data_IF_371081222638
#
_entry.id   IF_371081222638
#
_cell.length_a   1.000
_cell.length_b   1.000
_cell.length_c   1.000
_cell.angle_alpha   90.00
_cell.angle_beta   90.00
_cell.angle_gamma   90.00
#
_symmetry.space_group_name_H-M   'P 1'
#
loop_
_entity.id
_entity.type
_entity.pdbx_description
1 polymer ?
#
# COMPACT_ATOMS: atom_id res chain seq x y z
N UNK A 1 13.88 14.17 -5.31
CA UNK A 1 13.93 15.40 -4.78
C UNK A 1 14.00 16.35 -5.60
N UNK A 2 14.73 16.35 -6.55
CA UNK A 2 15.05 17.56 -7.98
C UNK A 2 14.03 17.62 -8.73
N UNK A 3 13.39 16.57 -9.08
CA UNK A 3 11.89 16.56 -9.88
C UNK A 3 10.38 16.91 -9.82
N UNK A 4 10.35 17.55 -8.23
CA UNK A 4 9.64 17.51 -7.40
C UNK A 4 8.69 18.98 -7.78
N UNK A 5 9.19 19.77 -8.69
CA UNK A 5 8.95 21.11 -9.01
C UNK A 5 7.91 20.39 -10.26
N UNK A 6 8.51 20.08 -10.61
CA UNK A 6 8.47 20.14 -12.49
C UNK A 6 7.14 18.82 -12.44
N UNK A 7 7.46 17.70 -11.91
CA UNK A 7 6.96 16.26 -12.16
C UNK A 7 5.57 16.66 -10.49
N UNK A 8 5.58 17.24 -9.69
CA UNK A 8 4.55 16.98 -8.67
C UNK A 8 3.64 18.45 -8.73
N UNK A 9 4.63 19.06 -8.22
CA UNK A 9 3.74 20.48 -7.98
C UNK A 9 4.09 20.92 -9.37
N UNK A 10 4.40 21.57 -10.54
CA UNK A 10 3.76 22.00 -11.67
C UNK A 10 2.33 21.53 -12.08
N UNK A 11 2.14 20.45 -11.39
CA UNK A 11 0.75 19.23 -11.91
C UNK A 11 -0.27 20.06 -11.08
N UNK A 12 -0.34 21.16 -10.02
CA UNK A 12 -1.08 21.65 -9.34
C UNK A 12 -1.99 21.05 -8.46
N UNK A 13 -1.50 19.78 -7.54
CA UNK A 13 -2.57 18.37 -6.97
C UNK A 13 -2.61 19.07 -5.75
N UNK A 14 -3.66 18.54 -4.88
CA UNK A 14 -4.87 19.16 -4.29
C UNK A 14 -4.14 18.14 -2.82
N UNK A 15 -3.81 16.89 -2.99
CA UNK A 15 -3.22 15.43 -3.10
C UNK A 15 -2.35 14.91 -2.94
N UNK A 16 -1.62 14.62 -2.24
CA UNK A 16 0.01 13.92 -2.62
C UNK A 16 0.27 13.07 -1.63
N UNK A 17 0.57 11.90 -2.26
CA UNK A 17 0.89 10.33 -1.51
C UNK A 17 2.70 10.18 -1.74
N UNK A 18 3.47 9.67 -0.99
CA UNK A 18 4.80 9.76 -1.06
C UNK A 18 5.10 8.29 -0.22
N UNK A 19 5.79 7.65 -1.06
CA UNK A 19 6.36 6.39 -0.39
C UNK A 19 7.89 6.33 -1.09
N UNK A 20 8.88 5.89 -0.03
CA UNK A 20 10.24 5.77 -0.38
C UNK A 20 10.69 4.10 0.52
N UNK A 21 12.12 3.95 0.24
CA UNK A 21 12.54 2.79 1.01
C UNK A 21 12.95 1.67 0.65
N UNK A 22 12.37 0.84 -0.48
CA UNK A 22 12.55 -0.15 -1.04
C UNK A 22 13.87 0.18 -1.30
N UNK A 23 13.78 1.25 -2.45
CA UNK A 23 15.20 0.55 -3.26
C UNK A 23 16.00 1.78 -2.52
N UNK A 24 16.25 2.59 -1.32
CA UNK A 24 17.05 3.80 -1.17
C UNK A 24 17.76 2.96 -0.06
N UNK A 25 17.24 1.93 0.88
CA UNK A 25 18.57 0.72 1.55
C UNK A 25 19.62 0.11 0.46
N UNK A 26 19.54 -0.35 -0.28
CA UNK A 26 20.09 -0.80 -1.56
C UNK A 26 19.83 -2.51 -1.52
N UNK A 27 20.47 -3.41 -2.60
CA UNK A 27 20.20 -4.40 -2.59
C UNK A 27 21.61 -5.11 -2.26
N UNK A 28 22.64 -5.29 -2.94
CA UNK A 28 24.06 -5.60 -2.83
C UNK A 28 24.77 -5.45 -1.52
N UNK A 29 24.66 -4.15 -0.82
CA UNK A 29 25.06 -3.75 0.75
C UNK A 29 25.26 -4.98 1.38
N UNK A 30 23.58 -5.95 1.59
CA UNK A 30 23.31 -7.12 2.11
C UNK A 30 24.29 -8.31 2.54
N UNK A 31 24.53 -8.49 0.94
CA UNK A 31 25.92 -9.51 1.06
C UNK A 31 27.80 -9.17 1.28
N UNK A 32 27.88 -8.05 2.15
CA UNK A 32 29.21 -8.12 2.16
C UNK A 32 29.17 -8.03 3.84
N UNK A 33 30.25 -8.40 4.33
CA UNK A 33 30.58 -8.39 5.41
C UNK A 33 30.63 -7.10 6.65
N UNK A 34 30.43 -6.07 6.21
CA UNK A 34 30.28 -4.62 6.20
C UNK A 34 29.14 -3.92 6.13
N UNK A 35 27.83 -4.95 5.82
CA UNK A 35 26.52 -4.78 5.41
C UNK A 35 25.87 -3.84 6.51
N UNK A 36 26.08 -4.00 7.67
CA UNK A 36 25.21 -3.11 9.12
C UNK A 36 26.28 -1.75 8.28
N UNK A 37 27.18 -1.31 8.63
CA UNK A 37 28.03 0.08 8.19
C UNK A 37 26.83 0.86 6.80
N UNK A 38 27.27 -0.22 5.61
CA UNK A 38 26.80 0.43 4.25
C UNK A 38 25.10 0.87 4.27
N UNK A 39 24.23 -0.16 5.19
CA UNK A 39 23.05 -0.06 5.34
C UNK A 39 22.81 1.18 5.98
N UNK A 40 23.53 1.42 7.26
CA UNK A 40 23.48 2.95 8.07
C UNK A 40 23.72 4.07 7.13
N UNK A 41 24.76 4.00 6.29
CA UNK A 41 25.12 5.15 5.52
C UNK A 41 23.91 5.72 4.51
N UNK A 42 23.45 4.31 3.65
CA UNK A 42 22.21 4.32 3.23
C UNK A 42 20.61 4.90 3.46
N UNK A 43 20.76 4.57 4.89
CA UNK A 43 19.54 5.12 5.60
C UNK A 43 19.80 6.49 5.81
N UNK A 44 21.03 6.95 6.08
CA UNK A 44 21.36 8.13 6.20
C UNK A 44 20.95 9.18 5.59
N UNK A 45 21.38 8.75 3.95
CA UNK A 45 21.46 9.67 2.90
C UNK A 45 19.81 9.58 2.42
N UNK A 46 19.07 8.07 2.56
CA UNK A 46 17.75 8.52 2.45
C UNK A 46 17.10 9.58 3.27
N UNK A 47 17.61 9.31 4.74
CA UNK A 47 16.77 10.37 5.71
C UNK A 47 16.64 11.87 5.46
N UNK A 48 18.48 12.05 4.85
CA UNK A 48 18.29 13.81 4.57
C UNK A 48 18.07 14.22 3.60
N UNK A 49 17.89 13.26 2.07
CA UNK A 49 16.89 13.56 1.18
C UNK A 49 15.60 13.41 1.58
N UNK A 50 15.03 12.77 2.16
CA UNK A 50 13.31 12.81 2.83
C UNK A 50 13.11 14.07 3.55
N UNK A 51 14.24 14.65 4.05
CA UNK A 51 14.22 15.70 5.46
C UNK A 51 14.14 17.14 3.95
N UNK A 52 15.04 17.22 2.76
CA UNK A 52 14.76 18.09 1.50
C UNK A 52 13.23 18.23 1.22
N UNK A 53 12.72 16.93 1.14
CA UNK A 53 11.34 16.50 0.01
C UNK A 53 10.29 17.35 1.27
N UNK A 54 10.85 16.98 2.61
CA UNK A 54 9.95 17.47 3.62
C UNK A 54 9.37 19.04 3.80
N UNK A 55 10.99 19.68 3.99
CA UNK A 55 10.68 21.31 3.92
C UNK A 55 10.12 21.76 2.10
N UNK A 56 9.65 20.99 1.21
CA UNK A 56 9.43 21.61 -0.02
C UNK A 56 7.78 21.42 0.06
N UNK A 57 7.65 20.11 0.77
CA UNK A 57 6.31 19.75 1.39
C UNK A 57 5.56 20.39 2.16
N UNK A 58 5.98 20.93 3.09
CA UNK A 58 5.74 22.30 4.18
C UNK A 58 5.20 23.74 3.54
N UNK A 59 5.98 24.29 2.46
CA UNK A 59 5.57 25.33 1.72
C UNK A 59 4.43 24.91 1.00
N UNK A 60 3.65 23.72 0.51
CA UNK A 60 2.73 23.95 0.40
C UNK A 60 1.68 23.39 1.10
N UNK A 61 1.14 24.67 1.75
CA UNK A 61 0.18 24.42 2.73
C UNK A 61 -1.26 23.89 2.73
N UNK A 62 -1.60 24.61 1.44
CA UNK A 62 -2.68 23.96 0.16
C UNK A 62 -3.19 22.63 -0.18
N UNK A 63 -1.73 21.79 0.09
CA UNK A 63 -1.91 20.19 -0.45
C UNK A 63 -1.80 19.64 0.66
N UNK A 64 -3.02 18.26 0.57
CA UNK A 64 -3.12 17.73 1.56
C UNK A 64 -2.17 16.22 1.19
N UNK A 65 -1.19 15.95 2.31
CA UNK A 65 0.01 15.15 2.24
C UNK A 65 0.04 13.69 2.47
N UNK A 66 -0.19 12.54 2.21
CA UNK A 66 -0.13 11.63 2.89
C UNK A 66 1.08 10.62 2.59
N UNK A 67 1.75 10.52 3.76
CA UNK A 67 3.17 9.39 4.00
C UNK A 67 2.61 8.09 3.90
N UNK A 68 3.72 6.73 3.09
CA UNK A 68 3.21 5.55 3.02
C UNK A 68 4.13 5.36 3.17
N UNK A 69 4.00 4.14 4.32
CA UNK A 69 5.30 3.19 4.84
C UNK A 69 5.78 1.92 3.61
N UNK A 70 6.05 1.70 2.84
CA UNK A 70 5.85 1.10 1.60
C UNK A 70 6.09 -0.47 1.96
N UNK A 71 5.41 -1.33 1.56
CA UNK A 71 5.88 -2.83 1.07
C UNK A 71 7.00 -3.59 1.91
N UNK A 72 7.02 -4.83 3.10
CA UNK A 72 7.86 -5.07 3.32
C UNK A 72 8.84 -6.01 2.03
N UNK A 73 10.11 -5.63 2.59
CA UNK A 73 11.16 -6.92 1.92
C UNK A 73 10.61 -8.41 2.56
N UNK A 74 10.19 -9.32 2.01
CA UNK A 74 10.25 -10.28 2.77
C UNK A 74 11.27 -11.61 2.98
N UNK A 75 11.56 -11.40 4.16
CA UNK A 75 12.56 -11.70 4.69
C UNK A 75 12.47 -13.04 5.47
N UNK A 76 11.37 -13.78 5.57
CA UNK A 76 10.69 -14.76 6.27
C UNK A 76 10.28 -15.97 5.30
N UNK A 77 9.76 -15.71 4.07
CA UNK A 77 9.53 -16.77 3.14
C UNK A 77 10.35 -17.66 2.36
N UNK A 78 9.91 -19.41 2.63
CA UNK A 78 11.29 -19.66 2.24
C UNK A 78 10.56 -20.73 1.08
N UNK A 79 10.52 -20.00 -0.12
CA UNK A 79 9.92 -20.30 -1.46
C UNK A 79 11.25 -20.38 -2.20
N UNK A 80 12.41 -19.37 -1.71
CA UNK A 80 13.82 -19.34 -2.41
C UNK A 80 14.84 -19.52 -0.96
N UNK A 81 15.93 -19.57 -1.53
CA UNK A 81 17.06 -19.59 -0.25
C UNK A 81 18.01 -18.29 -0.46
N UNK A 82 17.75 -17.27 -1.48
CA UNK A 82 17.95 -15.82 -1.83
C UNK A 82 17.44 -15.08 -1.12
N UNK A 83 18.31 -14.54 0.45
CA UNK A 83 17.56 -13.82 1.25
C UNK A 83 18.50 -12.79 1.85
N UNK A 84 18.02 -11.32 1.54
CA UNK A 84 19.00 -10.00 2.09
C UNK A 84 18.71 -9.72 3.37
N UNK A 85 19.63 -10.11 4.58
CA UNK A 85 18.57 -10.03 5.48
C UNK A 85 19.54 -8.96 6.42
N UNK A 86 18.11 -8.54 7.16
CA UNK A 86 18.08 -7.44 7.12
C UNK A 86 18.03 -5.77 7.06
N UNK A 87 17.32 -6.52 5.25
CA UNK A 87 17.14 -5.75 4.54
C UNK A 87 15.53 -4.56 4.92
N UNK A 88 14.70 -5.51 5.65
CA UNK A 88 13.32 -5.10 6.45
C UNK A 88 13.27 -4.11 7.39
N UNK A 89 14.41 -4.28 7.95
CA UNK A 89 14.81 -3.51 9.40
C UNK A 89 15.35 -1.91 9.07
N UNK A 90 16.01 -1.98 8.12
CA UNK A 90 16.46 -0.97 7.40
C UNK A 90 15.46 -0.16 6.74
N UNK A 91 14.36 -0.89 6.19
CA UNK A 91 13.19 0.33 5.52
C UNK A 91 12.59 0.61 6.80
N UNK A 92 12.21 -0.35 7.56
CA UNK A 92 11.63 0.22 9.09
C UNK A 92 12.02 1.45 9.41
N UNK A 93 13.04 1.70 9.93
CA UNK A 93 14.24 2.95 10.13
C UNK A 93 13.49 4.26 9.19
N UNK A 94 13.51 3.85 7.59
CA UNK A 94 12.67 5.07 7.04
C UNK A 94 11.73 5.20 7.47
N UNK A 95 10.63 4.09 7.23
CA UNK A 95 8.99 4.38 7.33
C UNK A 95 9.21 4.76 9.05
N UNK A 96 9.83 4.55 10.09
CA UNK A 96 9.57 5.37 11.08
C UNK A 96 9.78 6.98 11.41
N UNK A 97 10.91 7.39 10.72
CA UNK A 97 11.40 8.87 10.31
C UNK A 97 9.92 8.89 9.61
N UNK A 98 9.37 8.75 8.11
CA UNK A 98 8.21 9.27 7.71
C UNK A 98 7.00 9.14 8.47
N UNK A 99 6.69 8.36 9.48
CA UNK A 99 6.16 8.29 10.30
C UNK A 99 5.92 9.32 11.69
N UNK A 100 7.08 9.53 12.01
CA UNK A 100 7.34 10.90 12.94
C UNK A 100 7.31 12.18 12.41
N UNK A 101 7.13 12.18 10.82
CA UNK A 101 6.89 13.65 9.77
C UNK A 101 5.84 13.69 10.02
N UNK A 102 5.10 12.67 9.76
CA UNK A 102 3.43 12.47 9.21
C UNK A 102 3.22 13.80 10.68
N UNK A 103 2.95 12.62 12.00
CA UNK A 103 2.66 12.89 12.84
C UNK A 103 2.83 14.91 13.25
N UNK A 104 4.40 15.05 13.40
CA UNK A 104 4.80 16.07 13.08
C UNK A 104 3.89 17.08 12.49
N UNK A 105 3.82 16.96 11.29
CA UNK A 105 3.12 17.93 10.47
C UNK A 105 1.62 17.63 10.52
N UNK A 106 0.47 16.93 11.04
CA UNK A 106 -0.49 16.93 11.11
C UNK A 106 -0.57 15.79 9.63
N UNK A 107 0.48 15.25 8.72
CA UNK A 107 -0.40 14.71 7.83
C UNK A 107 -0.59 13.17 7.81
N UNK A 108 -1.37 12.78 6.77
CA UNK A 108 -1.74 11.42 6.73
C UNK A 108 -0.61 10.56 6.65
N UNK A 109 -0.81 8.81 7.18
CA UNK A 109 0.83 8.05 7.49
C UNK A 109 -0.32 6.81 6.78
N UNK A 110 0.25 5.53 6.22
CA UNK A 110 -0.45 4.97 5.60
C UNK A 110 0.98 3.56 5.94
N UNK A 111 0.30 2.57 6.62
CA UNK A 111 1.84 1.70 6.84
C UNK A 111 1.14 0.57 5.95
N UNK A 112 1.82 0.32 4.89
CA UNK A 112 1.87 -1.35 4.64
C UNK A 112 2.78 -2.22 4.98
N UNK A 113 4.06 -1.78 5.75
CA UNK A 113 4.67 -2.85 6.13
C UNK A 113 4.30 -3.92 7.25
N UNK A 114 3.95 -3.29 8.64
CA UNK A 114 3.67 -4.17 9.42
C UNK A 114 3.01 -4.83 9.12
N UNK A 115 1.61 -4.47 8.73
CA UNK A 115 0.30 -5.58 8.35
C UNK A 115 0.31 -6.28 7.59
N UNK A 116 1.45 -6.07 6.24
CA UNK A 116 2.01 -7.46 5.36
C UNK A 116 2.78 -8.22 6.02
N UNK A 117 3.67 -7.58 6.74
CA UNK A 117 4.60 -9.03 8.17
C UNK A 117 3.43 -9.63 8.28
N UNK A 118 2.68 -8.85 8.90
CA UNK A 118 2.09 -9.80 9.82
C UNK A 118 1.35 -11.02 9.40
N UNK A 119 0.79 -10.34 8.65
CA UNK A 119 -0.11 -11.57 7.45
C UNK A 119 0.27 -12.33 6.97
N UNK A 120 2.09 -12.22 6.50
CA UNK A 120 2.88 -13.14 5.81
C UNK A 120 3.14 -14.02 6.65
N UNK A 121 3.97 -13.63 7.68
CA UNK A 121 4.18 -14.84 9.00
C UNK A 121 3.33 -15.17 9.36
N UNK A 122 1.77 -14.91 9.65
CA UNK A 122 0.57 -15.48 9.86
C UNK A 122 0.17 -16.75 9.52
N UNK A 123 0.08 -16.58 7.55
CA UNK A 123 0.31 -17.76 6.70
C UNK A 123 1.09 -18.55 6.57
N UNK A 124 2.34 -17.77 6.61
CA UNK A 124 3.87 -18.90 6.60
C UNK A 124 3.48 -20.12 7.92
N UNK A 125 2.73 -20.01 8.50
CA UNK A 125 2.82 -21.08 9.82
C UNK A 125 1.96 -22.31 9.11
N UNK A 126 1.34 -22.20 8.37
CA UNK A 126 0.64 -23.25 7.42
C UNK A 126 1.27 -23.35 5.96
N UNK A 127 1.95 -22.58 5.42
CA UNK A 127 2.80 -22.51 4.45
C UNK A 127 4.02 -21.78 4.01
N UNK A 128 5.21 -22.32 4.60
CA UNK A 128 6.22 -21.79 5.16
C UNK A 128 6.77 -20.87 4.00
N UNK A 129 6.28 -21.30 2.34
CA UNK A 129 6.64 -20.87 1.27
C UNK A 129 5.61 -19.94 0.98
N UNK A 130 4.78 -19.31 1.64
CA UNK A 130 3.52 -18.28 1.39
C UNK A 130 4.18 -16.48 1.21
N UNK A 131 4.41 -16.35 0.58
CA UNK A 131 4.67 -14.54 0.37
C UNK A 131 4.00 -13.57 -0.58
N UNK A 132 4.03 -12.51 -0.53
CA UNK A 132 3.18 -11.64 -1.43
C UNK A 132 4.13 -11.13 -2.37
N UNK A 133 5.11 -11.44 -2.11
CA UNK A 133 6.02 -10.72 -3.45
C UNK A 133 6.85 -12.33 -3.95
N UNK A 134 5.94 -13.08 -5.26
CA UNK A 134 7.01 -14.32 -5.01
C UNK A 134 8.12 -14.35 -6.56
N UNK A 135 7.73 -13.20 -6.52
CA UNK A 135 9.12 -13.34 -7.87
C UNK A 135 10.43 -12.94 -7.40
N UNK A 136 10.72 -11.90 -6.30
CA UNK A 136 11.97 -11.07 -6.27
C UNK A 136 11.75 -11.28 -4.63
N UNK A 137 10.94 -11.32 -3.74
CA UNK A 137 10.57 -10.33 -2.24
C UNK A 137 10.26 -9.07 -1.94
N UNK A 138 10.40 -8.36 -3.17
CA UNK A 138 10.71 -6.89 -3.12
C UNK A 138 8.77 -6.72 -4.07
N UNK A 139 8.28 -7.19 -5.11
CA UNK A 139 7.22 -6.52 -5.58
C UNK A 139 5.99 -7.30 -5.64
N UNK A 140 5.23 -6.54 -4.55
CA UNK A 140 3.56 -7.52 -4.22
C UNK A 140 3.18 -7.74 -5.70
N UNK A 141 2.88 -9.00 -5.43
CA UNK A 141 1.75 -9.95 -6.84
C UNK A 141 0.51 -9.21 -6.24
N UNK A 142 -0.58 -9.56 -7.52
CA UNK A 142 -1.75 -9.61 -7.24
C UNK A 142 -2.51 -9.13 -5.63
N UNK A 143 -2.59 -10.30 -4.81
CA UNK A 143 -2.93 -10.63 -3.64
C UNK A 143 -1.92 -9.55 -2.49
N UNK A 144 -0.45 -8.93 -2.38
CA UNK A 144 -0.09 -7.94 -1.88
C UNK A 144 -0.66 -6.74 -2.40
N UNK A 145 -1.19 -6.63 -3.92
CA UNK A 145 -1.63 -4.83 -4.18
C UNK A 145 -2.60 -4.96 -3.84
N UNK A 146 -3.99 -6.23 -3.38
CA UNK A 146 -4.65 -6.38 -3.15
C UNK A 146 -5.05 -5.75 -1.56
N UNK A 147 -4.14 -6.02 -0.85
CA UNK A 147 -3.83 -5.38 0.87
C UNK A 147 -3.30 -4.11 0.44
N UNK A 148 -2.28 -3.86 -0.22
CA UNK A 148 -1.63 -2.28 -0.38
C UNK A 148 -3.14 -1.21 -0.59
N UNK A 149 -4.14 -2.12 -1.24
CA UNK A 149 -5.53 -1.13 -1.70
C UNK A 149 -6.40 -0.64 -0.57
N UNK A 150 -6.42 -2.26 0.64
CA UNK A 150 -7.25 -2.22 1.65
C UNK A 150 -6.86 -1.35 2.48
N UNK A 151 -5.24 -1.00 2.95
CA UNK A 151 -4.87 -0.54 4.07
C UNK A 151 -4.83 1.10 3.73
N UNK A 152 -4.67 1.06 2.62
CA UNK A 152 -5.13 2.19 1.45
C UNK A 152 -6.33 2.96 2.35
N UNK A 153 -7.18 2.58 1.58
CA UNK A 153 -8.75 2.99 1.66
C UNK A 153 -9.21 2.97 3.56
N UNK A 154 -8.74 1.94 4.45
CA UNK A 154 -9.06 1.46 5.49
C UNK A 154 -8.25 3.28 6.30
N UNK A 155 -6.53 3.60 5.75
CA UNK A 155 -6.50 4.33 6.69
C UNK A 155 -7.33 5.80 6.52
N UNK A 156 -7.78 5.91 5.40
CA UNK A 156 -9.16 7.01 4.52
C UNK A 156 -10.12 6.91 5.29
N UNK A 157 -10.39 6.25 6.20
CA UNK A 157 -11.75 5.64 6.50
C UNK A 157 -12.99 5.35 5.76
N UNK A 158 -12.79 4.59 4.86
CA UNK A 158 -13.02 4.28 3.78
C UNK A 158 -13.78 2.92 4.21
N UNK A 159 -13.12 2.00 5.01
CA UNK A 159 -13.43 0.80 5.17
C UNK A 159 -14.43 0.29 6.11
N UNK A 160 -15.44 -0.18 5.89
CA UNK A 160 -17.24 -0.66 6.06
C UNK A 160 -18.03 0.22 5.31
N UNK A 161 -17.09 1.38 4.46
CA UNK A 161 -18.55 2.09 3.67
C UNK A 161 -18.86 1.18 2.70
N UNK A 162 -20.16 0.86 2.13
CA UNK A 162 -21.06 0.13 1.55
C UNK A 162 -21.04 0.79 0.00
N UNK A 163 -20.32 0.59 -1.21
CA UNK A 163 -20.33 0.40 -2.31
C UNK A 163 -21.79 0.74 -3.15
N UNK A 164 -21.92 -0.40 -3.00
CA UNK A 164 -23.29 -0.98 -3.27
C UNK A 164 -24.37 -1.76 -2.50
N UNK A 165 -25.39 -1.62 -2.07
CA UNK A 165 -25.63 -2.79 -1.57
C UNK A 165 -27.33 -3.41 -2.50
N UNK A 166 -28.15 -4.50 -2.61
CA UNK A 166 -28.96 -4.70 -3.75
C UNK A 166 -29.34 -6.19 -2.79
N UNK A 167 -30.85 -6.10 -3.25
CA UNK A 167 -31.53 -7.46 -2.47
C UNK A 167 -32.53 -8.12 -3.93
N UNK A 168 -32.67 -9.18 -4.33
CA UNK A 168 -33.18 -9.25 -5.66
C UNK A 168 -34.35 -10.94 -4.98
N UNK A 169 -35.04 -10.69 -5.16
CA UNK A 169 -35.95 -11.72 -4.70
C UNK A 169 -35.92 -12.43 -6.54
N UNK A 170 -35.15 -13.86 -6.24
CA UNK A 170 -34.96 -14.48 -7.18
C UNK A 170 -36.42 -15.19 -7.60
N UNK A 171 -37.43 -15.68 -6.66
CA UNK A 171 -38.50 -16.09 -7.12
C UNK A 171 -39.32 -15.69 -7.72
N UNK A 172 -39.40 -14.15 -7.49
CA UNK A 172 -40.81 -13.37 -8.32
C UNK A 172 -39.86 -12.36 -9.66
N UNK A 173 -38.03 -12.79 -9.62
CA UNK A 173 -37.75 -11.80 -10.55
C UNK A 173 -37.72 -10.53 -10.20
N UNK A 174 -37.76 -9.91 -9.10
CA UNK A 174 -38.02 -8.17 -8.98
C UNK A 174 -36.54 -8.05 -7.82
N UNK A 175 -36.28 -6.43 -8.52
CA UNK A 175 -35.37 -6.20 -7.27
C UNK A 175 -36.40 -5.13 -6.40
N UNK A 176 -36.02 -6.19 -5.15
CA UNK A 176 -36.97 -5.81 -3.55
C UNK A 176 -35.56 -4.14 -3.48
N UNK A 177 -34.32 -4.17 -3.36
CA UNK A 177 -33.89 -2.70 -2.55
C UNK A 177 -32.81 -2.57 -3.57
N UNK A 178 -32.39 -1.26 -3.77
CA UNK A 178 -30.93 -1.09 -4.37
C UNK A 178 -30.20 0.10 -3.94
N UNK A 179 -29.21 0.34 -3.62
CA UNK A 179 -28.51 1.75 -3.18
C UNK A 179 -26.78 1.69 -3.69
N UNK A 180 -27.05 3.11 -3.76
CA UNK A 180 -25.50 3.65 -4.65
C UNK A 180 -25.12 2.64 -5.82
N UNK A 181 -26.22 2.04 -6.42
CA UNK A 181 -26.44 1.27 -8.08
C UNK A 181 -27.26 0.90 -8.65
N UNK A 182 -27.31 0.99 -9.63
CA UNK A 182 -28.66 0.60 -10.69
C UNK A 182 -28.50 -0.75 -11.20
N UNK A 183 -30.18 -1.43 -11.31
CA UNK A 183 -30.10 -3.16 -11.44
C UNK A 183 -31.10 -2.87 -12.84
N UNK A 184 -30.66 -3.40 -13.62
CA UNK A 184 -31.45 -3.73 -15.00
C UNK A 184 -31.34 -5.03 -15.80
N UNK A 185 -32.28 -5.08 -16.81
CA UNK A 185 -32.52 -6.48 -17.44
C UNK A 185 -32.23 -7.55 -16.52
N UNK A 186 -33.09 -7.56 -15.16
CA UNK A 186 -33.41 -8.58 -14.75
C UNK A 186 -33.39 -10.05 -15.46
N UNK A 187 -33.57 -10.98 -15.68
CA UNK A 187 -34.13 -12.07 -16.18
C UNK A 187 -33.53 -13.55 -15.72
N UNK A 188 -34.31 -14.38 -15.21
CA UNK A 188 -34.74 -15.37 -14.91
C UNK A 188 -34.96 -16.84 -16.04
N UNK A 189 -33.80 -17.60 -16.27
CA UNK A 189 -33.97 -18.61 -17.02
C UNK A 189 -33.30 -20.45 -16.20
N UNK A 190 -34.04 -21.37 -16.68
CA UNK A 190 -33.81 -22.78 -15.66
C UNK A 190 -32.96 -22.61 -14.40
N UNK A 191 -33.05 -22.05 -13.72
CA UNK A 191 -32.89 -21.89 -12.10
C UNK A 191 -31.50 -20.52 -12.35
N UNK A 192 -31.15 -19.81 -13.52
CA UNK A 192 -30.11 -18.73 -13.14
C UNK A 192 -30.81 -17.39 -12.99
N UNK A 193 -30.12 -16.39 -12.69
CA UNK A 193 -30.41 -15.41 -12.06
C UNK A 193 -29.27 -14.41 -13.17
N UNK A 194 -29.69 -13.49 -14.04
CA UNK A 194 -29.09 -13.05 -14.83
C UNK A 194 -29.74 -11.38 -14.72
N UNK A 195 -28.79 -10.31 -14.65
CA UNK A 195 -29.37 -9.01 -13.89
C UNK A 195 -27.57 -7.78 -15.08
N UNK A 196 -27.67 -7.01 -14.77
CA UNK A 196 -27.23 -5.98 -15.38
C UNK A 196 -26.92 -5.21 -13.69
N UNK A 197 -25.63 -4.97 -13.56
CA UNK A 197 -25.42 -3.74 -12.56
C UNK A 197 -24.19 -3.04 -12.81
N UNK A 198 -24.57 -1.47 -12.72
CA UNK A 198 -24.20 -0.58 -12.69
C UNK A 198 -24.00 0.35 -11.05
N UNK A 199 -22.63 0.46 -10.99
CA UNK A 199 -22.69 1.03 -9.62
C UNK A 199 -22.24 2.63 -9.51
N UNK A 200 -23.03 3.65 -8.61
CA UNK A 200 -23.10 4.73 -8.80
C UNK A 200 -22.05 4.66 -7.88
N UNK A 201 -21.17 4.26 -7.21
CA UNK A 201 -20.01 4.46 -6.12
C UNK A 201 -18.99 4.90 -7.31
N UNK A 202 -18.73 6.15 -7.22
CA UNK A 202 -17.07 6.91 -6.92
C UNK A 202 -17.24 8.13 -7.10
#
# INVERSE_FOLDING_TARGET
KDRLDDDVFGRRPTYVTLTFGMNDTGYDIYMKDNANELSGQQIAKSLDSFRKIEKRLLAKNKITKVLIGGSPYDETSKFNNFILHQKNNAILKIIDAQRTSAKKNGWGFVDFNQPMCEISLREQKKDSTFTFCRIDRIHPDNDGQMVMAYLFLKAQGLAGHKVSDFSIDAQHSNVVTHQNCKISRLKKKEGELAFDYLANAL
#
